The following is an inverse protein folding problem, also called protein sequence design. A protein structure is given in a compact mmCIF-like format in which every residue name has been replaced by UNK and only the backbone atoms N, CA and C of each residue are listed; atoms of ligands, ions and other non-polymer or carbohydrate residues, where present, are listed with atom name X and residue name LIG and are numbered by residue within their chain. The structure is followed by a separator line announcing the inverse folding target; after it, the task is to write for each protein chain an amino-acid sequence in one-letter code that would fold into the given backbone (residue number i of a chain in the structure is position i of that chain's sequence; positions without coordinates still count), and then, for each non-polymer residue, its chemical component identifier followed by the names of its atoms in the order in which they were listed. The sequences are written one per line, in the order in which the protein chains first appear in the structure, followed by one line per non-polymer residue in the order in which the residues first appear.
data_IF_991527701042
#
_entry.id   IF_991527701042
#
_cell.length_a   1.000
_cell.length_b   1.000
_cell.length_c   1.000
_cell.angle_alpha   90.00
_cell.angle_beta   90.00
_cell.angle_gamma   90.00
#
_symmetry.space_group_name_H-M   'P 1'
#
loop_
_entity.id
_entity.type
_entity.pdbx_description
1 polymer ?
#
# COMPACT_ATOMS: atom_id res chain seq x y z
N UNK A 1 -15.46 14.56 17.04
CA UNK A 1 -15.97 15.71 16.97
C UNK A 1 -16.33 15.93 15.14
N UNK A 2 -17.69 16.34 14.89
CA UNK A 2 -18.08 16.03 13.36
C UNK A 2 -16.98 17.04 12.85
N UNK A 3 -16.37 16.92 11.78
CA UNK A 3 -15.68 18.00 10.90
C UNK A 3 -16.21 17.81 9.29
N UNK A 4 -16.32 18.94 8.50
CA UNK A 4 -16.37 19.05 6.95
C UNK A 4 -15.91 17.36 6.12
N UNK A 5 -16.02 17.18 4.89
CA UNK A 5 -14.87 16.57 4.34
C UNK A 5 -13.80 17.26 3.46
N UNK A 6 -14.03 18.17 3.55
CA UNK A 6 -12.84 19.52 3.29
C UNK A 6 -12.02 19.69 4.28
N UNK A 7 -11.83 19.84 5.82
CA UNK A 7 -11.61 19.98 6.82
C UNK A 7 -10.59 18.79 7.20
N UNK A 8 -11.77 17.33 7.11
CA UNK A 8 -10.94 16.42 7.23
C UNK A 8 -10.01 15.31 6.06
N UNK A 9 -9.66 16.11 4.61
CA UNK A 9 -8.77 16.03 4.11
C UNK A 9 -7.57 16.67 4.06
N UNK A 10 -7.87 18.21 4.65
CA UNK A 10 -6.65 19.04 4.88
C UNK A 10 -5.91 18.47 6.32
N UNK A 11 -6.78 17.79 7.48
CA UNK A 11 -6.31 17.27 8.56
C UNK A 11 -5.07 16.08 7.78
N UNK A 12 -5.69 15.02 7.03
CA UNK A 12 -4.99 14.20 6.84
C UNK A 12 -4.02 14.23 5.78
N UNK A 13 -4.01 15.41 5.05
CA UNK A 13 -2.79 15.80 3.83
C UNK A 13 -1.64 16.43 4.86
N UNK A 14 -2.30 17.32 6.53
CA UNK A 14 -1.22 17.52 6.77
C UNK A 14 -0.36 16.82 7.71
N UNK A 15 -1.20 15.84 8.28
CA UNK A 15 -0.65 14.66 8.72
C UNK A 15 0.38 13.46 8.16
N UNK A 16 0.13 13.28 6.62
CA UNK A 16 0.93 12.56 5.69
C UNK A 16 1.87 12.96 5.34
N UNK A 17 1.76 14.63 5.27
CA UNK A 17 3.26 15.50 5.15
C UNK A 17 3.86 15.51 6.17
N UNK A 18 3.56 15.35 7.79
CA UNK A 18 4.66 15.40 8.53
C UNK A 18 5.21 13.63 8.44
N UNK A 19 4.63 12.72 7.88
CA UNK A 19 5.75 11.27 7.60
C UNK A 19 5.68 10.80 8.42
N UNK A 20 4.44 10.76 9.59
CA UNK A 20 5.41 10.23 10.80
C UNK A 20 4.04 8.87 11.29
N UNK A 21 3.93 8.14 11.80
CA UNK A 21 3.44 7.04 13.08
C UNK A 21 1.96 7.44 13.06
N UNK A 22 2.03 9.26 13.56
CA UNK A 22 1.02 9.55 14.01
C UNK A 22 -0.31 9.57 13.57
N UNK A 23 -0.45 9.65 11.94
CA UNK A 23 -1.25 9.31 11.15
C UNK A 23 -2.77 9.18 11.51
N UNK A 24 -2.36 7.88 12.19
CA UNK A 24 -3.96 7.20 12.85
C UNK A 24 -4.77 8.44 14.70
N UNK A 25 -3.57 8.95 14.81
CA UNK A 25 -4.29 10.22 16.31
C UNK A 25 -4.52 11.46 15.12
N UNK A 26 -5.13 11.31 14.02
CA UNK A 26 -5.66 12.46 12.98
C UNK A 26 -6.92 12.56 13.88
N UNK A 27 -7.71 11.77 13.58
CA UNK A 27 -8.86 11.55 14.54
C UNK A 27 -9.12 10.59 15.63
N UNK A 28 -9.85 10.69 17.13
CA UNK A 28 -9.90 10.00 18.05
C UNK A 28 -10.46 8.66 17.56
N UNK A 29 -11.72 8.66 16.66
CA UNK A 29 -12.49 7.55 16.25
C UNK A 29 -11.97 6.42 15.26
N UNK A 30 -10.15 6.61 14.86
CA UNK A 30 -10.22 6.56 13.40
C UNK A 30 -9.59 4.72 13.72
N UNK A 31 -9.37 4.20 14.68
CA UNK A 31 -9.29 3.14 15.13
C UNK A 31 -10.00 2.19 16.32
N UNK A 32 -11.63 3.28 16.18
CA UNK A 32 -12.99 2.51 16.84
C UNK A 32 -14.32 2.63 15.93
N UNK A 33 -13.88 3.49 15.02
CA UNK A 33 -15.03 3.47 14.15
C UNK A 33 -14.68 2.76 12.78
N UNK A 34 -15.49 1.93 12.21
CA UNK A 34 -15.23 1.94 10.54
C UNK A 34 -15.70 2.77 9.43
N UNK A 35 -16.55 3.37 9.39
CA UNK A 35 -16.59 4.32 8.59
C UNK A 35 -15.70 5.75 8.88
N UNK A 36 -15.22 6.06 9.87
CA UNK A 36 -14.47 6.67 10.25
C UNK A 36 -12.95 6.03 9.64
N UNK A 37 -12.58 4.84 10.02
CA UNK A 37 -11.12 4.27 9.32
C UNK A 37 -11.40 4.52 7.53
N UNK A 38 -12.28 3.82 7.00
CA UNK A 38 -12.88 4.05 5.63
C UNK A 38 -12.15 5.02 4.90
N UNK A 39 -13.04 6.26 5.44
CA UNK A 39 -12.47 7.63 5.12
C UNK A 39 -10.72 7.84 5.19
N UNK A 40 -9.59 7.33 6.25
CA UNK A 40 -8.89 7.57 6.66
C UNK A 40 -7.97 6.68 5.61
N UNK A 41 -7.92 5.51 4.98
CA UNK A 41 -7.69 4.50 4.32
C UNK A 41 -8.42 4.82 2.94
N UNK A 42 -9.23 5.51 2.44
CA UNK A 42 -9.49 5.97 1.03
C UNK A 42 -8.43 6.95 0.54
N UNK A 43 -8.19 7.86 1.88
CA UNK A 43 -7.19 9.05 1.43
C UNK A 43 -5.71 8.30 1.21
N UNK A 44 -5.47 7.65 2.08
CA UNK A 44 -4.03 6.78 1.82
C UNK A 44 -3.94 5.65 0.30
N UNK A 45 -5.14 5.60 -0.16
CA UNK A 45 -5.32 4.53 -1.00
C UNK A 45 -5.09 5.13 -2.69
N UNK A 46 -5.37 6.43 -2.21
CA UNK A 46 -5.53 7.77 -3.22
C UNK A 46 -4.45 8.43 -3.49
N UNK A 47 -3.38 8.41 -2.46
CA UNK A 47 -2.36 8.90 -1.85
C UNK A 47 -1.32 7.91 -3.32
N UNK A 48 -1.61 6.30 -2.61
CA UNK A 48 -1.34 5.15 -3.56
C UNK A 48 -1.02 5.66 -5.53
N UNK A 49 -2.38 5.69 -5.52
CA UNK A 49 -2.47 5.73 -6.67
C UNK A 49 -2.15 6.97 -6.92
N UNK A 50 -1.88 8.03 -6.49
CA UNK A 50 -1.27 9.29 -7.56
C UNK A 50 0.17 9.27 -7.19
N UNK A 51 0.71 8.43 -6.46
CA UNK A 51 2.29 7.90 -6.85
C UNK A 51 2.62 6.52 -7.80
N UNK A 52 2.00 6.01 -7.45
CA UNK A 52 2.55 4.64 -8.48
C UNK A 52 1.39 5.04 -10.34
N UNK A 53 2.36 5.18 -11.45
CA UNK A 53 2.42 5.51 -12.74
C UNK A 53 1.20 4.34 -13.07
N UNK A 54 1.38 2.99 -13.22
CA UNK A 54 0.62 2.20 -13.50
C UNK A 54 -0.42 1.68 -13.10
N UNK A 55 -1.38 2.10 -13.16
CA UNK A 55 -2.88 1.90 -12.55
C UNK A 55 -3.30 0.13 -12.24
N UNK A 56 -2.72 -0.60 -12.75
CA UNK A 56 -2.99 -1.89 -12.10
C UNK A 56 -1.69 -2.16 -11.10
N UNK A 57 -0.80 -1.86 -11.12
CA UNK A 57 0.49 -1.88 -10.20
C UNK A 57 0.09 -1.40 -9.07
N UNK A 58 -0.59 -0.10 -9.01
CA UNK A 58 -0.80 0.62 -7.90
C UNK A 58 -2.24 -0.22 -7.42
N UNK A 59 -3.25 -0.53 -7.64
CA UNK A 59 -4.31 -1.31 -7.34
C UNK A 59 -3.81 -2.77 -6.70
N UNK A 60 -2.84 -3.00 -7.26
CA UNK A 60 -2.11 -4.41 -6.50
C UNK A 60 -1.39 -4.28 -5.43
N UNK A 61 -1.07 -2.77 -5.24
CA UNK A 61 -0.31 -2.85 -3.89
C UNK A 61 -0.97 -1.98 -2.87
N UNK A 62 -2.35 -1.74 -2.97
CA UNK A 62 -3.51 -1.48 -2.07
C UNK A 62 -3.59 -2.54 -1.01
N UNK A 63 -3.79 -2.35 0.51
CA UNK A 63 -4.28 -3.31 1.15
C UNK A 63 -5.95 -3.26 1.37
N UNK A 64 -6.37 -4.82 1.15
CA UNK A 64 -7.42 -5.42 0.69
C UNK A 64 -8.13 -6.44 1.93
N UNK A 65 -9.23 -5.92 2.27
CA UNK A 65 -9.44 -7.40 3.57
C UNK A 65 -9.15 -6.85 4.93
N UNK A 66 -8.41 -5.57 5.51
CA UNK A 66 -8.49 -4.89 6.74
C UNK A 66 -8.63 -3.50 7.01
N UNK A 67 -9.04 -3.22 7.83
CA UNK A 67 -9.34 -1.81 8.59
C UNK A 67 -7.79 -1.33 8.48
N UNK A 68 -7.57 -0.10 8.14
CA UNK A 68 -6.39 0.68 8.32
C UNK A 68 -5.95 0.74 10.08
N UNK A 69 -4.52 0.19 10.05
CA UNK A 69 -4.38 0.60 11.38
C UNK A 69 -4.17 -0.75 12.30
N UNK A 70 -4.97 -1.68 11.99
CA UNK A 70 -5.08 -3.38 12.43
C UNK A 70 -4.09 -3.79 12.40
N UNK A 71 -2.67 -3.76 11.52
CA UNK A 71 -1.48 -3.85 11.76
C UNK A 71 -1.03 -2.68 11.87
N UNK A 72 0.55 -2.23 12.38
CA UNK A 72 1.32 -1.39 12.63
C UNK A 72 1.66 -0.50 11.11
N UNK A 73 1.45 0.51 11.10
CA UNK A 73 1.80 0.69 9.48
C UNK A 73 3.65 1.05 9.49
N UNK A 74 3.72 0.86 8.38
CA UNK A 74 5.10 0.97 7.75
C UNK A 74 5.45 2.83 7.64
N UNK A 75 7.30 3.11 7.91
CA UNK A 75 7.13 3.81 7.14
C UNK A 75 8.34 3.67 5.85
N UNK A 76 8.26 4.46 5.18
CA UNK A 76 9.16 3.87 3.98
C UNK A 76 9.91 5.11 3.65
N UNK A 77 10.99 4.70 3.06
CA UNK A 77 11.48 5.91 1.48
C UNK A 77 11.44 5.58 0.12
N UNK A 78 10.43 6.07 -0.26
CA UNK A 78 10.34 5.91 -1.82
C UNK A 78 9.51 4.64 -2.40
N UNK A 79 9.10 3.45 -1.08
CA UNK A 79 8.63 2.61 -1.49
C UNK A 79 7.77 2.31 -2.68
N UNK A 80 6.88 3.08 -2.75
CA UNK A 80 6.24 2.83 -4.13
C UNK A 80 6.31 3.86 -5.09
N UNK A 81 7.38 4.35 -5.26
CA UNK A 81 7.55 5.35 -6.03
C UNK A 81 9.08 4.01 -6.92
N UNK A 82 9.31 2.90 -6.54
CA UNK A 82 10.13 2.16 -6.93
C UNK A 82 9.70 1.21 -7.72
N UNK A 83 8.44 1.45 -8.06
CA UNK A 83 7.17 0.36 -8.75
C UNK A 83 7.57 1.01 -9.87
N UNK A 84 7.97 2.31 -10.15
CA UNK A 84 7.34 3.05 -11.35
C UNK A 84 8.62 2.96 -12.18
N UNK A 85 10.32 2.43 -11.77
CA UNK A 85 11.01 1.72 -12.26
C UNK A 85 10.80 0.49 -13.37
N UNK A 86 11.40 1.04 -14.72
CA UNK A 86 11.52 -0.17 -15.72
C UNK A 86 12.02 -1.31 -15.44
N UNK A 87 12.93 -1.64 -14.36
CA UNK A 87 13.96 -2.49 -13.77
C UNK A 87 13.10 -3.11 -12.52
N UNK A 88 12.02 -2.83 -12.02
CA UNK A 88 11.07 -3.37 -11.04
C UNK A 88 9.85 -4.02 -11.52
N UNK A 89 9.62 -5.46 -11.56
CA UNK A 89 7.94 -6.09 -11.61
C UNK A 89 7.48 -6.63 -10.33
N UNK A 90 6.09 -5.90 -10.02
CA UNK A 90 5.47 -6.40 -9.03
C UNK A 90 4.90 -8.16 -9.60
N UNK A 91 4.74 -9.04 -9.04
CA UNK A 91 3.97 -10.52 -8.79
C UNK A 91 3.03 -10.70 -7.65
N UNK A 92 1.94 -10.49 -8.06
CA UNK A 92 1.29 -11.33 -7.59
C UNK A 92 0.56 -12.24 -7.02
N UNK A 93 0.89 -12.90 -5.83
CA UNK A 93 0.83 -14.47 -5.47
C UNK A 93 -0.69 -14.59 -5.04
N UNK A 94 -1.34 -13.99 -5.02
CA UNK A 94 -3.03 -14.30 -4.87
C UNK A 94 -3.65 -14.74 -6.14
N UNK A 95 -2.90 -14.55 -7.78
CA UNK A 95 -3.53 -14.85 -8.04
C UNK A 95 -2.77 -16.06 -8.76
N UNK A 96 -1.20 -16.26 -8.72
CA UNK A 96 0.13 -16.85 -9.37
C UNK A 96 0.95 -17.55 -8.00
N UNK A 97 0.94 -18.46 -7.32
CA UNK A 97 1.12 -18.81 -6.81
C UNK A 97 2.59 -19.44 -6.81
N UNK A 98 3.67 -19.60 -6.27
CA UNK A 98 5.12 -19.90 -5.89
C UNK A 98 4.48 -21.34 -5.93
N UNK A 99 5.45 -22.18 -7.00
CA UNK A 99 5.34 -23.89 -7.01
C UNK A 99 6.63 -24.27 -6.68
N UNK A 100 7.61 -23.80 -6.96
CA UNK A 100 8.65 -24.13 -6.09
C UNK A 100 10.05 -23.09 -6.96
N UNK A 101 11.46 -22.96 -5.92
CA UNK A 101 12.42 -22.52 -6.27
C UNK A 101 12.90 -23.76 -7.12
N UNK A 102 13.94 -23.37 -8.19
CA UNK A 102 14.40 -24.16 -9.10
C UNK A 102 16.22 -23.81 -9.00
N UNK A 103 17.02 -24.54 -9.85
CA UNK A 103 18.53 -24.34 -9.58
C UNK A 103 19.09 -22.80 -10.00
N UNK A 104 18.06 -22.46 -11.30
CA UNK A 104 18.00 -21.01 -11.52
C UNK A 104 17.12 -19.82 -11.14
N UNK A 105 16.10 -19.73 -10.78
CA UNK A 105 15.20 -19.06 -10.26
C UNK A 105 13.92 -19.46 -9.64
N UNK A 106 12.88 -18.43 -9.83
CA UNK A 106 11.52 -18.68 -8.93
C UNK A 106 10.47 -19.58 -10.48
N UNK A 107 9.82 -20.91 -10.08
CA UNK A 107 8.42 -21.06 -10.69
C UNK A 107 7.56 -20.76 -10.23
N UNK A 108 6.67 -20.25 -11.85
CA UNK A 108 5.36 -19.67 -11.37
C UNK A 108 4.38 -20.14 -12.45
N UNK A 109 3.72 -21.14 -12.09
CA UNK A 109 3.09 -21.78 -13.49
C UNK A 109 3.51 -22.22 -14.52
N UNK A 110 3.50 -21.93 -15.96
CA UNK A 110 4.62 -22.44 -16.86
C UNK A 110 6.04 -21.66 -17.01
N UNK A 111 5.58 -20.37 -16.25
CA UNK A 111 6.62 -19.56 -16.52
C UNK A 111 7.93 -19.59 -15.03
N UNK A 112 9.34 -19.92 -15.63
CA UNK A 112 10.38 -19.34 -14.75
C UNK A 112 11.27 -18.24 -14.47
N UNK A 113 11.39 -17.41 -13.57
CA UNK A 113 11.93 -15.96 -13.44
C UNK A 113 13.14 -16.89 -13.23
N UNK A 114 13.88 -16.22 -13.85
CA UNK A 114 15.47 -16.54 -13.51
C UNK A 114 15.94 -15.54 -12.94
N UNK A 115 16.98 -15.87 -11.52
CA UNK A 115 17.02 -14.82 -10.82
C UNK A 115 18.72 -15.09 -10.12
N UNK A 116 19.17 -14.68 -10.25
CA UNK A 116 20.53 -14.78 -9.46
C UNK A 116 20.64 -14.92 -7.61
N UNK A 117 19.92 -14.15 -7.13
CA UNK A 117 19.36 -14.24 -5.25
C UNK A 117 18.00 -13.81 -5.46
N UNK A 118 17.74 -14.53 -3.91
CA UNK A 118 16.59 -14.51 -3.62
C UNK A 118 16.68 -14.05 -1.95
N UNK A 119 15.63 -12.93 -1.30
CA UNK A 119 16.48 -12.20 -0.10
C UNK A 119 14.64 -12.27 0.64
#
# INVERSE_FOLDING_TARGET
MSVTPEERLQEYEKQWQKGSLNFLGSFNDLVLNQEANDTAAEFLCNKIREIVKDPVVAEKLLPHGFPLGAKRLCLDTNYFETFNRTNVTLIDLQQESIDEITPTGIRIGDKTYEIDDIV
#
